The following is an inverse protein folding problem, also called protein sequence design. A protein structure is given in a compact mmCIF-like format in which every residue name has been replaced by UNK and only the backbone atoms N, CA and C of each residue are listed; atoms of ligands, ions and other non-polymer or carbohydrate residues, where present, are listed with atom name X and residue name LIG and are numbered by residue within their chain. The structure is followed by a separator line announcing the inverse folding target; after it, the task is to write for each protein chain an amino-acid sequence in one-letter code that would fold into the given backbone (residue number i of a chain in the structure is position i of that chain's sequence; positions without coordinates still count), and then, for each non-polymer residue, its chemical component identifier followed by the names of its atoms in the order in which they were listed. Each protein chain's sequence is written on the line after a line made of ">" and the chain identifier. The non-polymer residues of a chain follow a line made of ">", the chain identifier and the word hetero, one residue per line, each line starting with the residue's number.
data_IF_113630257282
#
_entry.id   IF_113630257282
#
_cell.length_a   1.000
_cell.length_b   1.000
_cell.length_c   1.000
_cell.angle_alpha   90.00
_cell.angle_beta   90.00
_cell.angle_gamma   90.00
#
_symmetry.space_group_name_H-M   'P 1'
#
loop_
_entity.id
_entity.type
_entity.pdbx_description
1 polymer ?
#
# COMPACT_ATOMS: atom_id res chain seq x y z
N UNK A 1 18.38 16.82 -33.93
CA UNK A 1 17.98 16.21 -32.89
C UNK A 1 17.00 16.67 -32.44
N UNK A 2 15.58 16.60 -32.01
CA UNK A 2 14.90 17.34 -31.55
C UNK A 2 14.61 17.18 -29.85
N UNK A 3 14.48 17.77 -29.06
CA UNK A 3 14.53 17.46 -27.32
C UNK A 3 13.64 16.52 -27.09
N UNK A 4 12.62 16.18 -27.92
CA UNK A 4 11.07 14.95 -27.47
C UNK A 4 11.93 13.79 -27.60
N UNK A 5 12.96 13.48 -28.89
CA UNK A 5 13.58 12.24 -28.94
C UNK A 5 14.78 11.97 -27.41
N UNK A 6 15.65 13.00 -27.45
CA UNK A 6 16.30 13.29 -26.16
C UNK A 6 15.30 12.70 -24.85
N UNK A 7 14.66 13.09 -24.64
CA UNK A 7 13.77 12.92 -23.73
C UNK A 7 13.78 11.74 -23.23
N UNK A 8 13.09 11.31 -24.48
CA UNK A 8 12.30 9.41 -24.89
C UNK A 8 13.34 8.96 -24.61
N UNK A 9 14.44 8.63 -25.06
CA UNK A 9 15.61 8.51 -24.96
C UNK A 9 16.71 8.45 -23.59
N UNK A 10 16.53 9.40 -22.95
CA UNK A 10 16.71 9.23 -21.80
C UNK A 10 15.75 8.28 -20.58
N UNK A 11 14.17 8.70 -20.95
CA UNK A 11 12.99 7.71 -20.30
C UNK A 11 13.32 6.07 -20.83
N UNK A 12 13.46 5.75 -21.54
CA UNK A 12 14.36 4.49 -22.21
C UNK A 12 15.33 3.73 -21.55
N UNK A 13 16.58 4.53 -21.47
CA UNK A 13 17.66 4.24 -20.67
C UNK A 13 17.58 4.13 -19.35
N UNK A 14 16.84 4.89 -19.03
CA UNK A 14 16.67 5.03 -17.29
C UNK A 14 15.45 4.00 -16.77
N UNK A 15 14.93 3.48 -17.56
CA UNK A 15 13.28 2.58 -16.88
C UNK A 15 12.28 3.24 -16.42
N UNK A 16 12.65 4.55 -16.33
CA UNK A 16 11.45 5.72 -15.50
C UNK A 16 10.08 5.28 -15.88
N UNK A 17 9.89 5.36 -17.05
CA UNK A 17 8.73 3.96 -17.66
C UNK A 17 7.85 2.82 -16.80
N UNK A 18 8.49 2.25 -16.49
CA UNK A 18 8.07 0.52 -15.69
C UNK A 18 7.88 1.65 -14.27
N UNK A 19 8.65 2.33 -13.67
CA UNK A 19 8.64 2.70 -12.29
C UNK A 19 7.28 3.55 -11.86
N UNK A 20 7.24 4.59 -13.11
CA UNK A 20 5.99 5.52 -13.10
C UNK A 20 4.66 4.33 -13.13
N UNK A 21 4.64 3.62 -13.87
CA UNK A 21 3.29 2.36 -14.21
C UNK A 21 3.33 1.55 -12.54
N UNK A 22 4.49 1.47 -12.31
CA UNK A 22 3.95 0.25 -10.91
C UNK A 22 3.93 1.28 -9.85
N UNK A 23 4.37 2.63 -9.66
CA UNK A 23 3.48 3.78 -8.51
C UNK A 23 1.90 3.49 -9.00
N UNK A 24 1.46 4.25 -10.06
CA UNK A 24 0.05 4.32 -10.21
C UNK A 24 -0.42 3.23 -9.50
N UNK A 25 -0.19 1.87 -10.05
CA UNK A 25 -1.33 0.71 -9.93
C UNK A 25 -1.07 0.45 -8.30
N UNK A 26 0.00 1.07 -7.73
CA UNK A 26 0.05 0.84 -6.25
C UNK A 26 -0.38 1.65 -5.48
N UNK A 27 -0.55 3.34 -5.51
CA UNK A 27 -1.70 4.11 -5.71
C UNK A 27 -2.92 3.69 -5.33
N UNK A 28 -3.15 3.31 -6.66
CA UNK A 28 -4.90 3.16 -7.00
C UNK A 28 -5.12 1.66 -6.13
N UNK A 29 -4.03 1.03 -6.13
CA UNK A 29 -4.38 -0.58 -5.01
C UNK A 29 -4.66 -0.22 -3.29
N UNK A 30 -3.51 0.90 -2.88
CA UNK A 30 -3.72 0.77 -1.79
C UNK A 30 -5.18 1.94 -1.74
N UNK A 31 -6.07 2.77 -2.31
CA UNK A 31 -6.89 3.28 -1.94
C UNK A 31 -7.98 2.24 -2.39
N UNK A 32 -8.19 1.31 -3.42
CA UNK A 32 -8.88 0.34 -3.33
C UNK A 32 -9.14 -0.49 -1.58
N UNK A 33 -7.82 -0.96 -1.20
CA UNK A 33 -7.90 -1.48 -0.12
C UNK A 33 -8.79 -0.59 1.37
N UNK A 34 -7.69 0.81 1.23
CA UNK A 34 -8.37 1.79 2.12
C UNK A 34 -9.85 2.31 2.10
N UNK A 35 -10.28 1.85 0.74
CA UNK A 35 -11.94 1.77 0.85
C UNK A 35 -13.03 0.55 1.33
N UNK A 36 -11.86 -0.26 0.99
CA UNK A 36 -12.38 -1.81 1.55
C UNK A 36 -12.66 -1.97 2.95
N UNK A 37 -11.52 -1.33 3.71
CA UNK A 37 -11.52 -1.25 5.28
C UNK A 37 -12.12 0.23 5.61
N UNK A 38 -12.40 1.11 5.43
CA UNK A 38 -13.17 1.64 5.32
C UNK A 38 -14.56 1.83 5.30
N UNK A 39 -15.09 0.82 4.19
CA UNK A 39 -16.77 0.69 4.08
C UNK A 39 -16.78 -0.29 4.94
N UNK A 40 -16.17 -1.43 5.32
CA UNK A 40 -16.57 -2.97 5.85
C UNK A 40 -16.07 -2.97 7.32
N UNK A 41 -14.84 -2.71 7.21
CA UNK A 41 -14.18 -2.71 8.76
C UNK A 41 -14.49 -2.21 9.92
N UNK A 42 -14.53 -0.20 9.34
CA UNK A 42 -14.70 0.51 10.34
C UNK A 42 -16.28 0.55 10.48
N UNK A 43 -16.97 0.03 9.86
CA UNK A 43 -18.48 0.05 10.58
C UNK A 43 -18.99 -0.76 11.61
N UNK A 44 -18.19 -2.12 11.09
CA UNK A 44 -18.34 -3.40 12.67
C UNK A 44 -17.33 -3.00 13.19
N UNK A 45 -16.10 -2.06 13.68
CA UNK A 45 -15.56 -2.18 14.40
C UNK A 45 -16.78 -0.77 15.43
N UNK A 46 -16.80 -0.14 14.77
CA UNK A 46 -17.69 0.75 15.96
C UNK A 46 -18.92 0.33 16.38
N UNK A 47 -19.60 -0.47 16.71
CA UNK A 47 -20.23 -0.90 17.64
C UNK A 47 -19.42 -1.51 18.78
N UNK A 48 -18.25 -2.22 18.75
CA UNK A 48 -17.34 -2.62 19.73
C UNK A 48 -16.62 -1.89 20.41
N UNK A 49 -16.79 -0.23 20.27
CA UNK A 49 -15.96 0.48 20.80
C UNK A 49 -17.21 1.28 21.13
N UNK A 50 -18.13 1.17 22.14
CA UNK A 50 -18.87 2.08 22.43
C UNK A 50 -18.57 3.80 22.55
N UNK A 51 -18.90 4.44 22.57
CA UNK A 51 -19.12 5.86 22.24
C UNK A 51 -18.02 6.93 21.15
N UNK A 52 -17.72 6.47 19.95
CA UNK A 52 -17.63 6.84 18.72
C UNK A 52 -16.42 8.25 19.18
N UNK A 53 -15.91 8.82 20.47
CA UNK A 53 -15.09 9.97 20.73
C UNK A 53 -13.74 9.67 21.02
N UNK A 54 -13.20 8.32 20.67
CA UNK A 54 -11.84 8.35 20.99
C UNK A 54 -10.97 8.97 19.94
N UNK A 55 -11.61 8.24 18.43
CA UNK A 55 -10.68 9.69 17.35
C UNK A 55 -10.91 11.14 17.63
N UNK A 56 -11.52 11.71 18.76
CA UNK A 56 -11.87 12.96 19.08
C UNK A 56 -11.35 13.13 20.66
N UNK A 57 -10.87 12.45 20.84
CA UNK A 57 -10.11 13.14 22.09
C UNK A 57 -9.33 13.16 22.81
N UNK A 58 -9.50 14.27 23.63
CA UNK A 58 -8.84 15.53 23.93
C UNK A 58 -8.61 15.53 24.92
N UNK A 59 -7.13 15.65 25.52
CA UNK A 59 -6.31 16.20 27.37
C UNK A 59 -6.43 17.10 26.92
N UNK A 60 -6.77 18.43 27.52
CA UNK A 60 -6.44 19.69 27.71
C UNK A 60 -5.70 19.47 28.95
N UNK A 61 -4.12 20.10 28.96
CA UNK A 61 -3.61 20.56 30.14
C UNK A 61 -3.26 21.79 30.28
N UNK A 62 -3.66 22.52 30.17
CA UNK A 62 -3.96 24.28 30.43
C UNK A 62 -3.90 24.45 28.88
N UNK A 63 -3.30 25.72 28.63
CA UNK A 63 -3.25 25.90 27.41
C UNK A 63 -2.72 24.84 26.10
N UNK A 64 -2.19 23.56 26.29
CA UNK A 64 -2.06 22.82 25.55
C UNK A 64 -3.10 21.69 25.35
N UNK A 65 -3.54 21.60 24.21
CA UNK A 65 -5.00 20.08 24.04
C UNK A 65 -3.91 19.23 23.12
N UNK A 66 -4.21 17.98 23.32
CA UNK A 66 -3.29 17.24 23.37
C UNK A 66 -4.20 16.39 23.07
N UNK A 67 -4.74 16.37 21.64
CA UNK A 67 -5.23 15.15 20.76
C UNK A 67 -4.45 13.77 19.99
N UNK A 68 -4.97 12.95 21.53
CA UNK A 68 -4.19 11.33 21.19
C UNK A 68 -5.13 10.80 20.47
N UNK A 69 -6.51 11.27 20.22
CA UNK A 69 -7.27 10.84 19.64
C UNK A 69 -7.44 10.14 18.27
N UNK A 70 -6.59 11.19 17.29
CA UNK A 70 -6.62 10.56 15.93
C UNK A 70 -5.09 10.07 15.58
N UNK A 71 -4.27 10.24 16.63
CA UNK A 71 -2.89 9.34 16.52
C UNK A 71 -3.82 7.39 16.63
N UNK A 72 -3.87 7.24 17.42
CA UNK A 72 -4.83 6.16 18.25
C UNK A 72 -5.56 5.67 17.41
N UNK A 73 -6.65 6.63 16.71
CA UNK A 73 -7.38 5.83 15.36
C UNK A 73 -6.53 5.50 14.44
N UNK A 74 -5.55 6.07 14.10
CA UNK A 74 -4.30 6.44 12.64
C UNK A 74 -3.43 4.79 13.29
N UNK A 75 -2.93 4.41 14.49
CA UNK A 75 -2.20 3.16 15.21
C UNK A 75 -3.69 1.90 14.41
N UNK A 76 -4.49 1.66 14.97
CA UNK A 76 -5.53 1.02 15.44
C UNK A 76 -5.66 0.70 13.53
N UNK A 77 -6.37 1.79 12.41
CA UNK A 77 -6.28 1.70 10.86
C UNK A 77 -5.07 1.08 10.37
N UNK A 78 -3.84 1.28 10.69
CA UNK A 78 -2.24 0.90 10.70
C UNK A 78 -2.55 -0.72 11.07
N UNK A 79 -3.31 -1.12 11.90
CA UNK A 79 -2.95 -2.56 12.22
C UNK A 79 -4.13 -3.61 11.36
N UNK A 80 -5.27 -2.75 11.21
CA UNK A 80 -6.30 -3.05 10.28
C UNK A 80 -6.05 -3.15 9.06
N UNK A 81 -5.45 -2.24 8.34
CA UNK A 81 -4.89 -2.84 6.91
C UNK A 81 -3.67 -3.97 6.68
N UNK A 82 -3.10 -3.80 7.55
CA UNK A 82 -1.76 -4.52 7.76
C UNK A 82 -2.26 -6.22 7.80
N UNK A 83 -3.48 -6.52 8.40
CA UNK A 83 -4.12 -7.84 8.46
C UNK A 83 -4.89 -8.02 7.38
N UNK A 84 -5.27 -6.87 7.13
CA UNK A 84 -6.63 -7.20 5.54
C UNK A 84 -5.56 -7.13 4.41
N UNK A 85 -4.50 -6.80 4.29
CA UNK A 85 -3.57 -7.10 3.08
C UNK A 85 -2.71 -8.62 2.94
N UNK A 86 -2.86 -9.00 4.22
CA UNK A 86 -2.17 -10.11 4.43
C UNK A 86 -3.34 -11.37 4.28
N UNK A 87 -4.64 -10.86 4.57
CA UNK A 87 -5.48 -11.92 4.60
C UNK A 87 -5.97 -11.96 2.81
N UNK A 88 -6.02 -11.00 2.35
CA UNK A 88 -5.52 -10.79 1.02
C UNK A 88 -4.73 -11.59 0.29
N UNK A 89 -3.36 -11.51 0.46
CA UNK A 89 -2.36 -11.85 -0.26
C UNK A 89 -2.19 -13.80 0.27
N UNK A 90 -2.56 -13.84 1.34
CA UNK A 90 -3.28 -15.29 1.58
C UNK A 90 -3.62 -15.89 0.82
N UNK A 91 -5.10 -15.41 0.94
CA UNK A 91 -6.07 -16.25 0.01
C UNK A 91 -5.88 -16.28 -1.26
N UNK A 92 -5.28 -15.56 -1.46
CA UNK A 92 -4.20 -15.08 -3.03
C UNK A 92 -3.19 -16.08 -4.00
N UNK A 93 -2.24 -16.72 -2.67
CA UNK A 93 -1.64 -17.48 -2.68
C UNK A 93 -2.09 -18.70 -2.52
N UNK A 94 -3.28 -19.17 -1.79
CA UNK A 94 -3.40 -20.77 -2.01
C UNK A 94 -5.06 -21.28 -2.90
N UNK A 95 -5.04 -20.37 -3.55
CA UNK A 95 -5.77 -20.45 -4.77
C UNK A 95 -4.92 -20.32 -6.39
N UNK A 96 -3.61 -19.77 -6.64
CA UNK A 96 -3.39 -19.72 -7.23
C UNK A 96 -1.95 -20.27 -7.49
N UNK A 97 -1.29 -21.37 -7.94
CA UNK A 97 -0.01 -22.23 -7.93
C UNK A 97 0.64 -21.48 -9.23
N UNK A 98 -0.03 -20.50 -10.26
CA UNK A 98 0.59 -20.65 -11.39
C UNK A 98 0.45 -19.00 -11.60
N UNK A 99 0.23 -17.97 -10.37
CA UNK A 99 0.76 -16.24 -10.61
C UNK A 99 2.08 -15.99 -9.89
N UNK A 100 2.72 -16.66 -9.51
CA UNK A 100 4.09 -16.40 -9.12
C UNK A 100 5.30 -15.88 -10.02
N UNK A 101 4.44 -15.59 -11.42
CA UNK A 101 5.11 -14.79 -12.66
C UNK A 101 5.21 -13.35 -12.68
N UNK A 102 3.93 -13.03 -11.69
CA UNK A 102 3.97 -11.37 -11.62
C UNK A 102 4.24 -10.65 -10.34
N UNK A 103 4.79 -11.62 -9.71
CA UNK A 103 5.07 -10.78 -8.08
C UNK A 103 7.13 -10.79 -8.11
N UNK A 104 7.46 -11.10 -8.80
CA UNK A 104 8.74 -11.20 -9.01
C UNK A 104 9.16 -11.92 -10.39
N UNK A 105 10.12 -10.98 -11.17
CA UNK A 105 10.97 -11.22 -11.86
C UNK A 105 11.97 -12.41 -11.21
N UNK A 106 11.70 -13.39 -11.16
CA UNK A 106 12.75 -14.56 -10.78
C UNK A 106 13.52 -15.05 -11.71
N UNK A 107 13.01 -14.71 -13.51
CA UNK A 107 13.93 -14.08 -14.63
C UNK A 107 15.12 -13.47 -14.35
N UNK A 108 15.12 -12.49 -13.68
CA UNK A 108 16.13 -11.84 -13.22
C UNK A 108 17.47 -12.80 -12.34
N UNK A 109 16.51 -13.70 -11.70
CA UNK A 109 17.90 -14.72 -11.48
C UNK A 109 18.42 -15.61 -11.68
N UNK A 110 17.68 -16.07 -12.90
CA UNK A 110 17.98 -17.19 -14.35
C UNK A 110 19.49 -16.24 -15.33
N UNK A 111 18.87 -15.04 -15.82
CA UNK A 111 20.00 -14.27 -16.52
C UNK A 111 21.27 -13.68 -15.70
N UNK A 112 21.63 -13.48 -14.70
CA UNK A 112 22.74 -12.99 -13.87
C UNK A 112 23.44 -14.18 -14.24
N UNK A 113 23.07 -16.07 -13.43
CA UNK A 113 24.31 -16.47 -13.75
C UNK A 113 24.57 -17.53 -14.72
N UNK A 114 24.32 -16.80 -15.93
CA UNK A 114 24.37 -17.58 -17.39
C UNK A 114 25.49 -16.73 -18.06
N UNK A 115 25.66 -15.27 -17.08
CA UNK A 115 26.57 -14.25 -17.97
C UNK A 115 27.81 -14.19 -17.34
N UNK A 116 28.27 -15.29 -16.73
CA UNK A 116 29.64 -14.62 -15.90
C UNK A 116 30.18 -16.77 -15.43
N UNK A 117 30.36 -17.22 -16.68
CA UNK A 117 31.85 -17.98 -17.24
C UNK A 117 31.41 -17.91 -18.63
#
# INVERSE_FOLDING_TARGET
>A
MGIKEEIMEFLKEYKVIGLAVAFIIGAATNDLVKSLVDNVFMPLVGPLIPGGGWETATVALGPVVIRWGPFLSSLIYFIIIAIVVFLIAKKSAEGRKGWEEVAFPSSFCKSFYYCSV
#
